data_IF_854364985098
#
_entry.id   IF_854364985098
#
_cell.length_a   1.000
_cell.length_b   1.000
_cell.length_c   1.000
_cell.angle_alpha   90.00
_cell.angle_beta   90.00
_cell.angle_gamma   90.00
#
_symmetry.space_group_name_H-M   'P 1'
#
loop_
_entity.id
_entity.type
_entity.pdbx_description
1 polymer ?
#
# COMPACT_ATOMS: atom_id res chain seq x y z
N UNK A 1 -5.89 8.87 16.53
CA UNK A 1 -5.21 9.34 15.32
C UNK A 1 -4.03 8.15 14.95
N UNK A 2 -4.06 8.61 13.57
CA UNK A 2 -2.57 7.17 13.12
C UNK A 2 -1.51 7.73 12.82
N UNK A 3 -0.36 7.12 12.82
CA UNK A 3 0.74 7.47 12.03
C UNK A 3 0.82 7.06 10.60
N UNK A 4 0.30 6.25 10.36
CA UNK A 4 0.27 5.59 8.88
C UNK A 4 -0.79 4.81 8.86
N UNK A 5 -1.27 5.13 7.00
CA UNK A 5 -2.61 4.86 6.69
C UNK A 5 -2.18 3.89 5.37
N UNK A 6 -2.52 2.55 5.54
CA UNK A 6 -2.03 1.80 4.44
C UNK A 6 -3.50 1.32 3.85
N UNK A 7 -3.42 1.63 2.38
CA UNK A 7 -4.32 1.17 1.44
C UNK A 7 -4.26 0.33 0.25
N UNK A 8 -5.59 -0.46 0.03
CA UNK A 8 -5.07 -0.69 -1.16
C UNK A 8 -5.38 0.16 -2.58
N UNK A 9 -6.06 1.36 -2.25
CA UNK A 9 -6.31 2.48 -3.41
C UNK A 9 -6.17 3.72 -3.01
N UNK A 10 -6.21 4.58 -3.72
CA UNK A 10 -5.51 5.97 -3.09
C UNK A 10 -6.92 6.67 -2.76
N UNK A 11 -7.94 6.34 -3.49
CA UNK A 11 -9.43 7.34 -3.08
C UNK A 11 -9.57 6.92 -1.95
N UNK A 12 -9.63 5.37 -1.76
CA UNK A 12 -9.81 4.94 -0.09
C UNK A 12 -9.11 5.42 1.13
N UNK A 13 -7.73 5.78 0.98
CA UNK A 13 -6.94 6.14 1.71
C UNK A 13 -7.06 7.97 1.89
N UNK A 14 -7.61 8.90 1.04
CA UNK A 14 -7.75 9.66 0.82
C UNK A 14 -9.21 10.38 1.85
N UNK A 15 -10.04 9.11 1.81
CA UNK A 15 -11.24 9.19 2.78
C UNK A 15 -11.15 9.12 3.90
N UNK A 16 -10.10 8.74 4.59
CA UNK A 16 -9.69 8.53 6.07
C UNK A 16 -8.16 9.50 6.32
N UNK A 17 -8.00 10.20 5.52
CA UNK A 17 -6.84 11.56 6.40
C UNK A 17 -7.31 12.17 7.48
N UNK A 18 -8.71 12.50 7.80
CA UNK A 18 -8.89 12.53 9.10
C UNK A 18 -8.30 12.22 10.39
N UNK A 19 -7.72 10.98 10.41
CA UNK A 19 -7.48 10.11 11.16
C UNK A 19 -6.23 9.89 11.35
N UNK A 20 -5.59 10.54 10.34
CA UNK A 20 -3.71 10.91 10.33
C UNK A 20 -3.59 12.25 11.19
N UNK A 21 -2.30 11.96 11.73
CA UNK A 21 -1.19 12.82 12.61
C UNK A 21 -1.20 13.67 11.33
N UNK A 22 -0.67 14.80 11.73
CA UNK A 22 -0.04 16.24 10.98
C UNK A 22 1.08 15.60 10.49
N UNK A 23 2.13 14.30 11.09
CA UNK A 23 3.42 14.24 10.44
C UNK A 23 3.12 12.54 9.71
N UNK A 24 2.04 12.22 9.69
CA UNK A 24 1.81 10.94 9.19
C UNK A 24 1.84 10.76 7.52
N UNK A 25 1.87 9.30 7.72
CA UNK A 25 2.57 8.80 6.36
C UNK A 25 1.30 8.03 5.72
N UNK A 26 0.95 8.38 4.43
CA UNK A 26 0.01 7.35 3.37
C UNK A 26 0.73 6.15 2.48
N UNK A 27 0.69 5.06 2.65
CA UNK A 27 1.09 4.39 2.04
C UNK A 27 0.05 3.79 1.24
N UNK A 28 0.07 3.69 -0.10
CA UNK A 28 -0.96 2.90 -0.78
C UNK A 28 -0.53 2.49 -2.57
N UNK A 29 -1.49 1.79 -2.75
CA UNK A 29 -2.03 0.71 -3.73
C UNK A 29 -2.05 1.87 -5.00
N UNK A 30 -1.29 2.19 -6.29
CA UNK A 30 -1.62 3.50 -7.29
C UNK A 30 -2.92 2.40 -8.12
N UNK A 31 -3.86 1.30 -7.74
CA UNK A 31 -4.63 1.18 -8.82
C UNK A 31 -5.95 1.68 -8.37
N UNK A 32 -6.89 1.89 -9.48
CA UNK A 32 -7.56 2.51 -8.96
C UNK A 32 -8.79 1.90 -9.50
N UNK A 33 -9.86 1.88 -8.12
CA UNK A 33 -11.14 1.06 -8.73
C UNK A 33 -11.95 2.18 -8.13
N UNK A 34 -13.07 1.99 -9.15
CA UNK A 34 -14.24 3.55 -9.34
C UNK A 34 -15.10 3.06 -8.82
N UNK A 35 -15.66 3.35 -7.83
CA UNK A 35 -17.02 3.31 -6.88
C UNK A 35 -18.03 3.24 -8.18
N UNK A 36 -19.17 2.97 -7.56
CA UNK A 36 -20.45 2.28 -8.18
C UNK A 36 -20.83 3.64 -8.87
N UNK A 37 -21.03 5.02 -8.43
CA UNK A 37 -21.43 6.10 -9.16
C UNK A 37 -20.74 6.53 -10.20
N UNK A 38 -19.06 6.45 -10.15
CA UNK A 38 -18.46 6.06 -11.38
C UNK A 38 -18.88 5.26 -12.25
N UNK A 39 -19.02 4.33 -12.16
CA UNK A 39 -19.34 2.83 -13.51
C UNK A 39 -20.59 2.90 -13.61
N UNK A 40 -21.60 4.00 -12.61
CA UNK A 40 -22.73 4.10 -13.37
C UNK A 40 -23.06 5.35 -14.05
N UNK A 41 -21.63 6.15 -14.38
CA UNK A 41 -21.74 7.42 -15.38
C UNK A 41 -22.12 8.52 -14.42
N UNK A 42 -22.82 8.67 -12.79
CA UNK A 42 -23.43 9.43 -11.80
C UNK A 42 -22.17 10.60 -11.49
N UNK A 43 -21.21 10.06 -11.29
CA UNK A 43 -19.64 10.69 -10.55
C UNK A 43 -18.72 10.32 -11.49
N UNK A 44 -17.31 11.73 -11.43
CA UNK A 44 -16.28 10.99 -11.87
C UNK A 44 -14.85 11.06 -10.72
N UNK A 45 -14.16 10.02 -11.26
CA UNK A 45 -13.45 9.75 -9.85
C UNK A 45 -12.98 10.92 -10.13
N UNK A 46 -12.16 11.52 -8.70
CA UNK A 46 -11.27 12.57 -8.52
C UNK A 46 -10.02 12.24 -9.17
N UNK A 47 -9.56 14.03 -10.09
CA UNK A 47 -8.40 13.82 -10.46
C UNK A 47 -7.35 14.28 -9.62
N UNK A 48 -5.89 13.53 -9.98
CA UNK A 48 -4.98 13.97 -9.14
C UNK A 48 -5.18 14.12 -7.48
N UNK A 49 -5.41 12.92 -7.03
CA UNK A 49 -5.75 13.15 -6.02
C UNK A 49 -4.12 12.58 -5.09
N UNK A 50 -3.19 12.51 -5.24
CA UNK A 50 -1.79 12.30 -4.90
C UNK A 50 -1.30 13.57 -4.61
N UNK A 51 -1.15 14.45 -5.93
CA UNK A 51 -0.89 15.57 -5.95
C UNK A 51 -1.93 16.55 -4.91
N UNK A 52 -3.23 16.54 -4.52
CA UNK A 52 -4.16 17.05 -3.86
C UNK A 52 -3.38 16.77 -2.40
N UNK A 53 -3.12 15.60 -2.35
CA UNK A 53 -2.83 15.33 -0.73
C UNK A 53 -1.23 15.90 -0.72
N UNK A 54 -0.53 15.39 -1.52
CA UNK A 54 0.80 16.15 -1.33
C UNK A 54 0.81 17.81 -0.91
N UNK A 55 -0.55 18.26 -2.19
CA UNK A 55 -0.22 19.89 -1.83
C UNK A 55 -0.82 20.36 -0.35
N UNK A 56 -1.48 19.43 0.67
CA UNK A 56 -2.01 19.39 2.02
C UNK A 56 -0.83 19.75 2.72
N UNK A 57 0.19 18.77 2.39
CA UNK A 57 1.36 18.46 3.69
C UNK A 57 1.40 17.09 3.97
N UNK A 58 0.48 16.50 3.33
CA UNK A 58 0.41 15.14 3.70
C UNK A 58 1.83 13.87 2.46
N UNK A 59 2.48 13.38 3.33
CA UNK A 59 3.45 12.24 2.99
C UNK A 59 2.83 11.36 2.46
N UNK A 60 2.77 11.22 1.04
CA UNK A 60 2.21 9.77 0.29
C UNK A 60 2.96 9.06 -1.10
N UNK A 61 3.35 7.84 -0.04
CA UNK A 61 3.92 6.97 -1.13
C UNK A 61 2.99 5.98 -1.74
N UNK A 62 3.17 6.26 -2.83
CA UNK A 62 2.02 5.86 -3.75
C UNK A 62 3.30 4.70 -4.82
N UNK A 63 2.83 3.30 -5.03
CA UNK A 63 3.50 1.98 -5.59
C UNK A 63 2.20 1.18 -6.18
N UNK A 64 2.44 0.92 -7.07
CA UNK A 64 2.31 -0.22 -7.98
C UNK A 64 2.28 -1.74 -7.59
N UNK A 65 0.89 -1.51 -6.73
CA UNK A 65 1.57 -3.12 -5.58
C UNK A 65 0.66 -4.46 -6.08
N UNK A 66 -0.09 -3.91 -7.28
CA UNK A 66 -0.46 -5.20 -7.72
C UNK A 66 0.25 -6.24 -8.94
N UNK A 67 0.70 -5.15 -9.20
CA UNK A 67 2.19 -5.50 -10.32
C UNK A 67 3.30 -6.15 -9.77
N UNK A 68 3.27 -5.99 -8.77
CA UNK A 68 4.47 -6.28 -7.49
C UNK A 68 3.80 -7.47 -7.41
N UNK A 69 2.50 -8.25 -6.30
CA UNK A 69 2.16 -8.89 -6.20
C UNK A 69 2.06 -10.23 -7.36
N UNK A 70 1.59 -9.88 -8.48
CA UNK A 70 1.43 -10.35 -9.66
C UNK A 70 3.25 -11.05 -10.05
N UNK A 71 4.02 -10.34 -10.27
CA UNK A 71 5.78 -10.30 -10.08
C UNK A 71 6.14 -11.52 -9.11
N UNK A 72 5.58 -11.11 -7.60
CA UNK A 72 5.85 -12.49 -6.86
C UNK A 72 5.41 -13.68 -7.50
N UNK A 73 4.28 -13.67 -7.77
CA UNK A 73 3.67 -15.04 -7.86
C UNK A 73 1.88 -14.76 -8.08
N UNK A 74 1.57 -13.86 -7.29
CA UNK A 74 -0.52 -13.84 -7.42
C UNK A 74 -0.46 -12.51 -7.18
N UNK A 75 -1.46 -11.96 -7.53
CA UNK A 75 -2.34 -11.03 -7.06
C UNK A 75 -2.70 -10.72 -5.28
N UNK A 76 -3.00 -11.27 -4.95
CA UNK A 76 -3.54 -11.91 -3.71
C UNK A 76 -2.36 -11.93 -2.56
N UNK A 77 -1.31 -11.74 -2.99
CA UNK A 77 -0.57 -10.76 -2.11
C UNK A 77 -0.28 -9.57 -2.52
N UNK A 78 -1.06 -8.89 -2.72
CA UNK A 78 -0.95 -7.14 -2.44
C UNK A 78 -0.45 -6.60 -1.34
N UNK A 79 -1.31 -7.16 -0.42
CA UNK A 79 -1.19 -7.02 1.16
C UNK A 79 0.35 -6.90 1.99
N UNK A 80 0.96 -8.22 0.81
CA UNK A 80 2.17 -8.41 1.87
C UNK A 80 3.10 -7.85 1.09
N UNK A 81 2.69 -6.66 0.00
CA UNK A 81 3.86 -5.82 -0.86
C UNK A 81 3.66 -4.59 -0.31
N UNK A 82 2.50 -4.36 0.38
CA UNK A 82 2.13 -3.06 0.91
C UNK A 82 2.61 -2.75 2.37
N UNK A 83 2.59 -4.17 3.07
CA UNK A 83 3.70 -4.24 4.44
C UNK A 83 4.88 -4.25 4.21
N UNK A 84 5.50 -4.89 3.09
CA UNK A 84 6.86 -4.59 2.56
C UNK A 84 6.86 -2.97 2.36
N UNK A 85 6.22 -2.05 1.45
CA UNK A 85 6.97 -1.05 1.88
C UNK A 85 6.56 -0.19 3.39
N UNK A 86 5.52 -0.68 4.12
CA UNK A 86 5.49 0.25 5.55
C UNK A 86 6.50 -0.57 6.49
N UNK A 87 7.37 -1.33 6.23
CA UNK A 87 8.23 -1.88 6.95
C UNK A 87 9.32 -1.67 6.81
N UNK A 88 9.48 -0.56 5.40
CA UNK A 88 10.70 0.65 5.51
C UNK A 88 10.74 1.92 6.75
N UNK A 89 9.81 1.88 7.59
CA UNK A 89 9.47 2.67 8.45
C UNK A 89 9.80 2.23 9.70
N UNK A 90 9.71 1.23 10.15
CA UNK A 90 9.82 0.62 11.57
C UNK A 90 11.68 0.16 11.19
N UNK A 91 11.99 -0.16 12.91
CA UNK A 91 13.35 -0.85 12.91
C UNK A 91 13.50 -1.92 13.16
N UNK A 92 12.41 -2.90 12.74
CA UNK A 92 12.87 -4.36 12.89
C UNK A 92 13.48 -4.71 11.74
N UNK A 93 14.09 -5.64 11.66
CA UNK A 93 15.32 -6.66 11.05
C UNK A 93 14.40 -6.99 10.05
N UNK A 94 14.96 -7.51 8.66
CA UNK A 94 14.24 -8.23 7.49
C UNK A 94 13.85 -9.35 8.07
N UNK A 95 15.09 -10.04 8.81
CA UNK A 95 14.70 -11.50 9.99
C UNK A 95 13.77 -11.67 10.56
N UNK A 96 13.29 -10.35 11.13
CA UNK A 96 12.09 -10.48 12.30
C UNK A 96 11.02 -10.19 11.22
N UNK A 97 10.55 -9.50 10.09
CA UNK A 97 9.95 -9.31 9.32
C UNK A 97 9.24 -11.07 9.05
N UNK A 98 10.30 -11.75 8.39
CA UNK A 98 10.61 -13.31 7.55
C UNK A 98 10.08 -14.31 8.56
N UNK A 99 10.44 -13.68 9.99
CA UNK A 99 10.00 -14.91 11.03
C UNK A 99 8.62 -14.50 11.14
N UNK A 100 8.11 -13.60 11.94
CA UNK A 100 6.49 -12.93 11.38
C UNK A 100 5.97 -13.44 10.25
N UNK A 101 6.16 -13.30 9.27
CA UNK A 101 5.83 -14.07 7.83
C UNK A 101 5.34 -15.65 8.12
N UNK A 102 6.62 -16.23 8.50
CA UNK A 102 6.68 -17.66 8.41
C UNK A 102 5.61 -17.93 9.49
N UNK A 103 5.09 -17.14 10.63
CA UNK A 103 4.85 -17.61 11.62
C UNK A 103 2.92 -17.32 11.39
N UNK A 104 3.00 -17.16 10.36
CA UNK A 104 1.21 -16.53 10.21
C UNK A 104 0.90 -16.60 8.94
N UNK A 105 1.81 -17.26 7.75
CA UNK A 105 1.21 -17.62 6.57
C UNK A 105 1.32 -18.88 6.23
N UNK A 106 0.08 -19.84 5.74
CA UNK A 106 -0.04 -20.76 5.92
C UNK A 106 1.28 -21.42 5.00
N UNK A 107 2.40 -22.47 5.14
CA UNK A 107 3.08 -23.00 4.19
C UNK A 107 3.23 -22.87 2.92
N UNK A 108 1.78 -22.83 2.29
CA UNK A 108 1.91 -23.28 0.67
C UNK A 108 1.59 -21.47 0.34
N UNK A 109 1.59 -20.76 0.82
CA UNK A 109 1.50 -19.88 0.44
C UNK A 109 3.14 -18.79 1.23
N UNK A 110 3.58 -20.09 1.84
CA UNK A 110 4.59 -18.93 2.49
C UNK A 110 5.85 -18.37 0.94
N UNK A 111 6.22 -19.10 0.39
CA UNK A 111 7.58 -18.24 -0.58
C UNK A 111 6.49 -17.27 -1.35
N UNK A 112 5.17 -17.04 -2.38
CA UNK A 112 4.74 -16.33 -2.44
C UNK A 112 4.47 -14.69 -1.89
N UNK A 113 4.31 -14.81 -0.30
CA UNK A 113 4.03 -13.78 0.79
C UNK A 113 5.64 -13.46 0.82
N UNK A 114 6.50 -13.93 0.86
CA UNK A 114 7.99 -13.45 1.18
C UNK A 114 8.00 -12.69 0.25
N UNK A 115 8.07 -13.49 -1.15
CA UNK A 115 8.54 -12.30 -2.57
C UNK A 115 7.93 -10.91 -2.40
N UNK A 116 6.67 -11.28 -2.23
CA UNK A 116 5.67 -9.81 -2.66
C UNK A 116 6.02 -8.81 -1.34
N UNK A 117 6.53 -9.39 -0.19
CA UNK A 117 7.42 -8.51 0.78
C UNK A 117 8.47 -7.53 0.39
N UNK A 118 9.48 -8.74 0.03
CA UNK A 118 10.33 -8.09 -0.23
C UNK A 118 10.44 -7.54 -1.52
N UNK A 119 9.72 -7.47 -2.49
CA UNK A 119 9.86 -6.49 -3.68
C UNK A 119 8.64 -5.41 -3.09
N UNK A 120 7.52 -5.65 -2.51
CA UNK A 120 7.45 -3.99 -1.71
C UNK A 120 8.69 -3.24 -0.62
N UNK A 121 9.37 -4.07 -0.09
CA UNK A 121 10.37 -3.32 0.55
C UNK A 121 11.46 -2.78 0.21
N UNK A 122 11.21 -3.47 -1.52
CA UNK A 122 13.14 -2.86 -2.38
C UNK A 122 12.66 -1.87 -3.31
N UNK A 123 11.20 -2.01 -3.65
CA UNK A 123 10.78 -1.13 -4.57
C UNK A 123 11.28 0.24 -4.65
N UNK A 124 11.63 1.16 -5.15
CA UNK A 124 12.26 2.28 -5.22
C UNK A 124 11.03 3.62 -5.30
N UNK A 125 11.26 4.15 -4.12
CA UNK A 125 10.04 5.07 -4.23
C UNK A 125 10.13 6.25 -5.62
N UNK A 126 8.83 6.21 -6.62
CA UNK A 126 8.85 7.38 -7.53
C UNK A 126 9.61 8.63 -7.01
N UNK A 127 10.02 9.02 -8.39
CA UNK A 127 11.00 10.53 -8.24
C UNK A 127 10.17 11.69 -8.19
#
# INVERSE_FOLDING_TARGET
QADYIVSFELLEAARYTEYLKPDGKIITGSQQINPMPVIAGMAAYPQDLEGKLASSGIDVDVLDALALAEEAGSGRAVNLVLMGRLSRHFDFTLEEWMEAITSSVPPQFLELNKKAFALGRNEAAPA
#
